data_IF_858094174606
#
_entry.id   IF_858094174606
#
_cell.length_a   1.000
_cell.length_b   1.000
_cell.length_c   1.000
_cell.angle_alpha   90.00
_cell.angle_beta   90.00
_cell.angle_gamma   90.00
#
_symmetry.space_group_name_H-M   'P 1'
#
loop_
_entity.id
_entity.type
_entity.pdbx_description
1 polymer ?
#
# COMPACT_ATOMS: atom_id res chain seq x y z
N UNK A 1 -17.08 0.59 -1.52
CA UNK A 1 -17.72 -1.10 -2.75
C UNK A 1 -17.28 -0.59 -4.21
N UNK A 2 -16.46 -1.53 -5.00
CA UNK A 2 -16.32 -1.04 -6.22
C UNK A 2 -17.40 -2.01 -7.25
N UNK A 3 -16.91 -1.83 -8.47
CA UNK A 3 -18.23 -2.39 -9.54
C UNK A 3 -18.23 -3.87 -9.93
N UNK A 4 -17.10 -4.72 -9.20
CA UNK A 4 -16.73 -6.25 -9.16
C UNK A 4 -17.64 -6.45 -7.63
N UNK A 5 -18.13 -5.74 -6.51
CA UNK A 5 -18.41 -6.04 -5.63
C UNK A 5 -17.78 -6.08 -4.48
N UNK A 6 -15.97 -5.74 -4.30
CA UNK A 6 -14.87 -5.85 -3.57
C UNK A 6 -15.36 -4.77 -2.65
N UNK A 7 -15.17 -4.99 -1.02
CA UNK A 7 -15.29 -4.15 -0.03
C UNK A 7 -13.88 -3.46 0.51
N UNK A 8 -13.64 -2.56 0.13
CA UNK A 8 -12.66 -2.03 0.49
C UNK A 8 -12.45 -0.90 1.80
N UNK A 9 -11.97 -1.18 3.14
CA UNK A 9 -12.44 -0.82 3.97
C UNK A 9 -11.31 0.21 4.79
N UNK A 10 -11.39 1.32 5.08
CA UNK A 10 -10.98 2.98 5.30
C UNK A 10 -10.01 2.92 6.12
N UNK A 11 -8.83 2.99 6.00
CA UNK A 11 -7.77 2.88 6.35
C UNK A 11 -7.19 1.54 6.54
N UNK A 12 -7.42 0.68 5.84
CA UNK A 12 -6.92 -0.95 5.88
C UNK A 12 -6.07 -1.10 4.56
N UNK A 13 -5.00 -1.77 4.40
CA UNK A 13 -3.99 -2.27 3.91
C UNK A 13 -4.46 -3.49 2.78
N UNK A 14 -5.05 -3.18 1.61
CA UNK A 14 -5.61 -4.43 0.91
C UNK A 14 -4.84 -4.98 -0.58
N UNK A 15 -4.33 -5.71 -0.46
CA UNK A 15 -3.60 -5.92 -1.48
C UNK A 15 -4.63 -6.38 -2.98
N UNK A 16 -4.82 -5.98 -4.38
CA UNK A 16 -5.23 -6.74 -5.45
C UNK A 16 -4.57 -6.91 -6.73
N UNK A 17 -4.64 -7.88 -7.29
CA UNK A 17 -4.51 -7.55 -8.92
C UNK A 17 -4.03 -6.36 -9.96
N UNK A 18 -3.23 -6.50 -10.48
CA UNK A 18 -2.41 -5.36 -11.45
C UNK A 18 -3.31 -4.87 -12.29
N UNK A 19 -4.55 -5.88 -12.86
CA UNK A 19 -5.81 -5.31 -13.80
C UNK A 19 -6.33 -4.04 -12.43
N UNK A 20 -6.41 -4.61 -11.48
CA UNK A 20 -7.84 -3.76 -9.99
C UNK A 20 -6.73 -2.33 -9.71
N UNK A 21 -5.36 -3.02 -9.58
CA UNK A 21 -4.50 -1.79 -8.92
C UNK A 21 -3.94 -0.72 -10.44
N UNK A 22 -4.44 -0.66 -11.21
CA UNK A 22 -4.12 0.58 -12.71
C UNK A 22 -6.03 0.81 -12.66
N UNK A 23 -6.55 0.37 -12.32
CA UNK A 23 -8.33 0.72 -12.15
C UNK A 23 -8.58 1.85 -11.31
N UNK A 24 -7.98 1.39 -9.79
CA UNK A 24 -8.21 2.31 -9.01
C UNK A 24 -7.20 3.63 -9.35
N UNK A 25 -5.93 3.33 -9.77
CA UNK A 25 -4.93 4.69 -9.92
C UNK A 25 -4.93 5.34 -11.00
N UNK A 26 -5.87 4.77 -12.19
CA UNK A 26 -5.55 5.68 -13.31
C UNK A 26 -6.53 6.98 -13.20
N UNK A 27 -5.83 8.28 -13.48
CA UNK A 27 -6.34 9.56 -13.34
C UNK A 27 -6.86 9.90 -13.45
N UNK A 28 -7.98 8.89 -14.76
CA UNK A 28 -9.14 9.63 -15.30
C UNK A 28 -9.82 8.71 -14.79
N UNK A 29 -10.19 8.00 -13.76
CA UNK A 29 -10.65 6.94 -13.43
C UNK A 29 -11.31 7.45 -12.01
N UNK A 30 -12.69 6.70 -11.77
CA UNK A 30 -13.67 7.44 -10.71
C UNK A 30 -12.72 7.09 -9.30
N UNK A 31 -12.16 6.38 -9.19
CA UNK A 31 -11.51 5.73 -7.58
C UNK A 31 -10.38 6.65 -7.00
N UNK A 32 -9.97 7.46 -8.26
CA UNK A 32 -8.48 7.93 -8.07
C UNK A 32 -7.94 8.87 -6.87
N UNK A 33 -9.36 9.33 -6.50
CA UNK A 33 -8.95 10.10 -5.25
C UNK A 33 -9.34 9.61 -3.80
N UNK A 34 -9.75 8.57 -4.33
CA UNK A 34 -10.35 7.72 -2.96
C UNK A 34 -9.45 6.69 -2.38
N UNK A 35 -8.55 6.43 -3.39
CA UNK A 35 -7.45 5.32 -3.32
C UNK A 35 -6.12 5.53 -3.59
N UNK A 36 -5.59 5.09 -2.59
CA UNK A 36 -3.85 5.58 -2.49
C UNK A 36 -2.83 4.07 -3.19
N UNK A 37 -3.02 4.03 -3.69
CA UNK A 37 -2.16 3.27 -4.72
C UNK A 37 -0.52 2.78 -4.05
N UNK A 38 -0.24 1.74 -4.07
CA UNK A 38 1.46 1.39 -2.71
C UNK A 38 1.54 0.37 -3.81
N UNK A 39 2.70 0.66 -4.07
CA UNK A 39 3.25 0.08 -5.47
C UNK A 39 4.14 -1.77 -4.50
N UNK A 40 4.26 -2.28 -5.13
CA UNK A 40 4.95 -3.60 -4.20
C UNK A 40 6.48 -3.27 -4.11
N UNK A 41 7.05 -3.80 -2.64
CA UNK A 41 8.43 -3.69 -2.61
C UNK A 41 9.78 -4.09 -3.73
N UNK A 42 9.19 -5.12 -4.89
CA UNK A 42 10.03 -5.78 -5.97
C UNK A 42 8.92 -5.86 -6.90
N UNK A 43 9.44 -5.19 -8.03
CA UNK A 43 7.81 -5.11 -9.24
C UNK A 43 8.12 -6.76 -10.02
N UNK A 44 7.55 -7.57 -10.34
CA UNK A 44 7.50 -8.43 -10.87
C UNK A 44 6.82 -8.13 -12.50
N UNK A 45 7.34 -8.71 -13.22
CA UNK A 45 6.68 -8.68 -14.58
C UNK A 45 5.41 -9.23 -14.83
N UNK A 46 4.47 -8.76 -15.58
CA UNK A 46 3.40 -9.93 -15.74
C UNK A 46 3.29 -11.06 -16.16
N UNK A 47 4.68 -11.38 -17.30
CA UNK A 47 4.74 -12.90 -17.64
C UNK A 47 5.33 -13.88 -16.67
N UNK A 48 5.84 -13.51 -15.47
CA UNK A 48 6.34 -14.07 -14.06
C UNK A 48 5.30 -14.19 -13.51
N UNK A 49 4.52 -12.88 -13.02
CA UNK A 49 4.15 -13.35 -12.11
C UNK A 49 2.86 -13.47 -11.46
N UNK A 50 2.35 -14.48 -10.44
CA UNK A 50 1.47 -15.65 -10.33
C UNK A 50 0.02 -15.16 -10.48
N UNK A 51 -1.01 -16.36 -10.82
CA UNK A 51 -2.50 -15.75 -10.40
C UNK A 51 -2.81 -15.44 -9.01
N UNK A 52 -3.47 -13.91 -9.37
CA UNK A 52 -3.87 -13.75 -8.00
C UNK A 52 -5.13 -14.01 -7.79
N UNK A 53 -5.15 -14.62 -5.94
CA UNK A 53 -6.78 -15.26 -5.81
C UNK A 53 -7.10 -14.01 -5.15
N UNK A 54 -8.24 -13.08 -6.34
CA UNK A 54 -9.01 -12.25 -6.08
C UNK A 54 -10.34 -12.31 -5.15
N UNK A 55 -10.40 -13.70 -4.52
CA UNK A 55 -11.27 -14.39 -3.55
C UNK A 55 -11.21 -13.67 -2.37
N UNK A 56 -9.81 -13.28 -2.47
CA UNK A 56 -8.89 -13.16 -0.64
C UNK A 56 -9.08 -11.70 -0.16
N UNK A 57 -9.96 -11.18 0.22
CA UNK A 57 -10.25 -9.63 1.02
C UNK A 57 -9.88 -9.70 2.40
N UNK A 58 -9.10 -10.75 2.91
CA UNK A 58 -8.35 -10.97 3.95
C UNK A 58 -7.11 -9.67 4.60
N UNK A 59 -6.98 -9.66 5.17
CA UNK A 59 -5.77 -8.69 5.97
C UNK A 59 -4.33 -9.49 5.92
N UNK A 60 -3.61 -9.40 5.33
CA UNK A 60 -2.85 -10.26 5.42
C UNK A 60 -1.68 -9.78 6.51
N UNK A 61 -0.59 -10.71 6.59
CA UNK A 61 0.03 -10.36 7.75
C UNK A 61 1.43 -9.68 7.14
N UNK A 62 1.93 -8.14 7.74
CA UNK A 62 2.94 -7.92 7.64
C UNK A 62 4.30 -8.31 6.73
N UNK A 63 4.56 -9.58 7.77
CA UNK A 63 5.59 -10.72 6.99
C UNK A 63 5.11 -11.52 5.61
N UNK A 64 3.80 -11.48 4.99
CA UNK A 64 3.48 -12.07 3.82
C UNK A 64 3.29 -10.53 2.92
N UNK A 65 3.92 -9.67 3.12
CA UNK A 65 3.83 -8.79 1.82
C UNK A 65 5.18 -7.69 2.23
N UNK A 66 6.12 -7.79 3.18
CA UNK A 66 7.28 -7.43 3.25
C UNK A 66 8.81 -8.30 3.52
N UNK A 67 8.09 -9.95 3.53
CA UNK A 67 8.55 -10.50 3.97
C UNK A 67 8.97 -11.25 5.47
N UNK A 68 8.88 -12.69 5.40
CA UNK A 68 9.39 -13.44 6.67
C UNK A 68 10.32 -12.99 7.57
N UNK A 69 11.39 -12.38 6.98
CA UNK A 69 12.56 -11.54 7.70
C UNK A 69 12.59 -10.37 7.62
N UNK A 70 11.56 -9.79 7.44
CA UNK A 70 11.81 -8.02 7.61
C UNK A 70 12.08 -7.42 8.66
N UNK A 71 13.01 -7.36 9.23
CA UNK A 71 13.30 -6.62 10.50
C UNK A 71 13.75 -5.24 10.13
N UNK A 72 13.77 -4.70 9.32
CA UNK A 72 14.15 -2.90 8.94
C UNK A 72 13.58 -2.04 9.81
N UNK A 73 14.08 -1.60 10.47
CA UNK A 73 13.97 -0.31 11.63
C UNK A 73 14.59 1.07 10.89
N UNK A 74 14.25 1.90 10.31
CA UNK A 74 14.70 2.81 9.65
C UNK A 74 14.33 4.07 10.79
N UNK A 75 15.17 4.40 11.61
CA UNK A 75 15.13 5.72 12.62
C UNK A 75 15.62 7.13 11.91
N UNK A 76 14.53 8.16 11.72
CA UNK A 76 15.06 9.35 11.15
C UNK A 76 16.63 9.66 11.79
N UNK A 77 17.17 9.43 11.14
CA UNK A 77 19.02 9.87 11.67
C UNK A 77 19.48 10.93 11.91
N UNK A 78 18.28 12.46 11.66
CA UNK A 78 17.64 13.53 11.69
C UNK A 78 17.54 13.89 13.11
N UNK A 79 18.48 14.40 13.72
CA UNK A 79 18.31 14.99 14.90
C UNK A 79 17.28 16.34 15.05
N UNK A 80 16.96 17.06 13.71
CA UNK A 80 16.06 18.10 13.37
C UNK A 80 14.85 17.51 13.49
N UNK A 81 14.39 16.19 13.72
CA UNK A 81 12.94 16.04 14.11
C UNK A 81 12.05 16.46 15.25
N UNK A 82 12.79 16.16 16.49
CA UNK A 82 12.71 16.54 17.91
C UNK A 82 13.60 17.28 18.51
N UNK A 83 14.76 18.29 18.16
CA UNK A 83 15.38 18.85 18.41
C UNK A 83 14.64 20.14 18.99
N UNK A 84 14.70 20.23 20.67
CA UNK A 84 14.01 21.78 20.91
C UNK A 84 14.31 22.72 19.57
N UNK A 85 13.22 23.25 19.03
CA UNK A 85 13.08 24.65 18.31
C UNK A 85 13.48 25.48 19.40
N UNK A 86 14.46 26.06 19.38
CA UNK A 86 14.79 27.77 20.08
C UNK A 86 13.78 28.64 20.01
N UNK A 87 12.52 28.00 19.21
CA UNK A 87 11.89 29.38 18.71
C UNK A 87 10.07 28.80 18.24
N UNK A 88 9.38 28.41 19.50
CA UNK A 88 8.07 28.14 18.91
C UNK A 88 7.12 27.54 17.98
N UNK A 89 7.16 26.18 18.43
CA UNK A 89 5.90 25.28 17.84
C UNK A 89 4.89 25.23 18.96
N UNK A 90 3.80 25.61 18.15
CA UNK A 90 2.37 25.46 18.61
C UNK A 90 2.19 24.42 18.76
#
# INVERSE_FOLDING_TARGET
MDDDGHILYRGERMAVCDKTYQIYNNINGPYYQDILGILPHETISLESAPEFDCRRNAIRKPEETKGEHYHVTITNSDDSCCAPASSSCC
#
